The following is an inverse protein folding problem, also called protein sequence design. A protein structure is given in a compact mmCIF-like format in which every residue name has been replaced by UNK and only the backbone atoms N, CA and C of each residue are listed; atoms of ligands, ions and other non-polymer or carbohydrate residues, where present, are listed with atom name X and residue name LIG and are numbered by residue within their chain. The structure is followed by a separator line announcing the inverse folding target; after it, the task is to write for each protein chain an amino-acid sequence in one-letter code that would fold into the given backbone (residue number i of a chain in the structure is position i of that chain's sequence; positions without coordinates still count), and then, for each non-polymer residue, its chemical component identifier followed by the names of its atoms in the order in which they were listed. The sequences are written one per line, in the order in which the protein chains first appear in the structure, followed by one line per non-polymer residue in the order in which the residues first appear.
data_IF_206906698319
#
_entry.id   IF_206906698319
#
_cell.length_a   1.000
_cell.length_b   1.000
_cell.length_c   1.000
_cell.angle_alpha   90.00
_cell.angle_beta   90.00
_cell.angle_gamma   90.00
#
_symmetry.space_group_name_H-M   'P 1'
#
loop_
_entity.id
_entity.type
_entity.pdbx_description
1 polymer ?
#
# COMPACT_ATOMS: atom_id res chain seq x y z
N UNK A 1 0.62 -24.12 -2.09
CA UNK A 1 1.85 -23.37 -2.51
C UNK A 1 2.03 -22.11 -2.16
N UNK A 2 2.41 -21.51 -0.58
CA UNK A 2 2.34 -20.43 -0.30
C UNK A 2 2.70 -19.24 -0.92
N UNK A 3 1.71 -18.27 -1.48
CA UNK A 3 1.86 -17.27 -1.67
C UNK A 3 2.87 -15.87 -0.14
N UNK A 4 3.86 -15.46 -0.39
CA UNK A 4 4.13 -14.88 0.58
C UNK A 4 4.19 -13.00 0.04
N UNK A 5 4.11 -12.15 0.57
CA UNK A 5 3.37 -11.17 0.25
C UNK A 5 4.12 -9.57 1.34
N UNK A 6 4.90 -10.07 2.40
CA UNK A 6 5.51 -8.40 2.33
C UNK A 6 6.82 -8.91 3.00
N UNK A 7 8.19 -8.20 2.56
CA UNK A 7 9.45 -8.26 3.69
C UNK A 7 9.50 -8.24 5.17
N UNK A 8 10.10 -9.45 5.84
CA UNK A 8 10.30 -9.94 7.22
C UNK A 8 10.08 -8.62 7.99
N UNK A 9 10.73 -7.15 7.20
CA UNK A 9 11.56 -6.41 7.64
C UNK A 9 9.90 -5.19 7.45
N UNK A 10 9.05 -5.31 7.44
CA UNK A 10 8.10 -3.93 7.97
C UNK A 10 8.82 -3.30 8.93
N UNK A 11 8.42 -1.93 9.19
CA UNK A 11 8.35 -0.76 10.16
C UNK A 11 8.80 -1.41 11.09
N UNK A 12 9.99 -0.79 11.89
CA UNK A 12 10.57 -0.74 13.37
C UNK A 12 9.35 -0.68 14.08
N UNK A 13 8.54 0.20 13.99
CA UNK A 13 6.96 0.59 15.22
C UNK A 13 5.98 -0.14 14.08
N UNK A 14 5.43 -0.91 14.86
CA UNK A 14 4.35 -1.56 14.15
C UNK A 14 3.07 -1.73 14.99
N UNK A 15 1.90 -1.15 15.15
CA UNK A 15 0.99 -1.49 16.13
C UNK A 15 -0.75 -2.09 15.30
N UNK A 16 -1.21 -2.42 16.07
CA UNK A 16 -2.92 -2.71 15.57
C UNK A 16 -3.77 -2.68 16.74
N UNK A 17 -5.00 -1.58 16.38
CA UNK A 17 -5.86 -1.46 17.50
C UNK A 17 -7.19 -1.58 17.07
N UNK A 18 -8.50 -2.28 17.10
CA UNK A 18 -9.57 -1.86 17.31
C UNK A 18 -9.82 -0.26 18.07
N UNK A 19 -10.09 0.68 17.49
CA UNK A 19 -10.37 1.69 18.34
C UNK A 19 -11.87 1.92 18.43
N UNK A 20 -12.73 1.07 17.09
CA UNK A 20 -14.29 2.09 17.51
C UNK A 20 -14.99 0.77 16.93
N UNK A 21 -15.91 0.87 17.33
CA UNK A 21 -17.50 0.17 16.45
C UNK A 21 -18.52 1.01 15.92
N UNK A 22 -19.00 1.25 15.22
CA UNK A 22 -20.66 1.75 14.73
C UNK A 22 -21.55 0.48 14.16
N UNK A 23 -22.77 0.38 14.62
CA UNK A 23 -23.80 0.05 14.68
C UNK A 23 -24.99 0.39 13.75
N UNK A 24 -25.19 -0.20 12.53
CA UNK A 24 -26.40 0.15 11.87
C UNK A 24 -27.33 -1.04 11.98
N UNK A 25 -28.31 -1.09 11.40
CA UNK A 25 -29.74 -1.57 11.31
C UNK A 25 -29.07 -3.20 10.71
N UNK A 26 -28.32 -3.32 10.06
CA UNK A 26 -28.22 -4.34 9.38
C UNK A 26 -26.71 -5.10 10.14
N UNK A 27 -25.60 -4.11 10.53
CA UNK A 27 -24.47 -4.95 10.74
C UNK A 27 -24.39 -4.04 11.90
N UNK A 28 -22.56 -4.47 12.55
CA UNK A 28 -21.53 -3.62 13.21
C UNK A 28 -20.43 -3.83 12.75
N UNK A 29 -20.02 -2.98 12.49
CA UNK A 29 -18.19 -2.42 11.77
C UNK A 29 -17.71 -1.77 12.70
N UNK A 30 -16.41 -2.62 12.57
CA UNK A 30 -15.52 -1.91 13.66
C UNK A 30 -14.39 -1.40 12.81
N UNK A 31 -13.44 -0.30 13.78
CA UNK A 31 -12.76 0.53 12.95
C UNK A 31 -11.07 0.10 13.72
N UNK A 32 -10.77 -0.26 12.48
CA UNK A 32 -9.16 -0.76 12.92
C UNK A 32 -7.88 0.28 12.73
N UNK A 33 -7.47 0.69 13.67
CA UNK A 33 -6.10 2.14 13.30
C UNK A 33 -5.33 0.70 12.85
N UNK A 34 -4.59 1.23 12.05
CA UNK A 34 -3.03 0.01 11.66
C UNK A 34 -2.29 1.92 11.87
N UNK A 35 -0.70 1.00 12.79
CA UNK A 35 0.46 2.02 12.59
C UNK A 35 1.49 0.82 12.26
N UNK A 36 2.53 1.93 11.30
CA UNK A 36 3.84 1.46 10.57
C UNK A 36 4.51 2.63 10.68
N UNK A 37 5.45 2.46 11.31
CA UNK A 37 6.49 3.78 11.56
C UNK A 37 5.87 5.10 12.02
N UNK A 38 5.82 6.09 10.99
CA UNK A 38 5.10 7.16 11.17
C UNK A 38 4.24 7.43 10.02
N UNK A 39 3.32 6.44 9.73
CA UNK A 39 2.01 6.26 8.69
C UNK A 39 1.15 5.61 9.51
N UNK A 40 -0.28 6.23 9.72
CA UNK A 40 -1.31 5.52 10.08
C UNK A 40 -2.39 5.96 9.00
N UNK A 41 -3.11 4.68 9.45
CA UNK A 41 -4.20 4.48 8.25
C UNK A 41 -5.39 3.65 9.41
N UNK A 42 -7.21 3.62 8.80
CA UNK A 42 -7.88 3.20 9.61
C UNK A 42 -8.46 2.44 8.44
N UNK A 43 -8.85 1.06 8.95
CA UNK A 43 -9.84 0.48 7.77
C UNK A 43 -11.11 -0.06 8.48
N UNK A 44 -11.54 -0.35 8.01
CA UNK A 44 -13.33 -1.00 8.62
C UNK A 44 -13.92 -1.79 7.91
N UNK A 45 -14.10 -3.45 8.94
CA UNK A 45 -14.51 -4.54 8.67
C UNK A 45 -15.55 -4.88 9.59
N UNK A 46 -16.67 -5.99 9.16
CA UNK A 46 -17.63 -6.21 9.82
C UNK A 46 -16.97 -7.94 10.33
N UNK A 47 -17.75 -8.17 11.37
CA UNK A 47 -17.20 -9.42 11.87
C UNK A 47 -17.15 -10.97 10.86
N UNK A 48 -17.96 -10.85 9.74
CA UNK A 48 -17.94 -11.63 8.75
C UNK A 48 -16.97 -11.20 7.89
N UNK A 49 -16.42 -10.61 7.55
CA UNK A 49 -15.01 -10.22 6.97
C UNK A 49 -14.09 -10.68 7.48
N UNK A 50 -13.96 -10.88 8.72
CA UNK A 50 -12.86 -11.32 9.83
C UNK A 50 -13.17 -12.93 10.00
N UNK A 51 -14.10 -13.15 9.61
CA UNK A 51 -14.86 -14.72 9.23
C UNK A 51 -13.86 -15.43 8.09
N UNK A 52 -14.47 -14.73 7.69
CA UNK A 52 -13.99 -14.45 5.68
C UNK A 52 -12.46 -14.94 5.47
N UNK A 53 -11.59 -13.98 6.48
CA UNK A 53 -10.71 -13.47 6.20
C UNK A 53 -9.62 -14.60 7.14
N UNK A 54 -9.82 -15.35 8.25
CA UNK A 54 -9.74 -16.20 9.17
C UNK A 54 -9.66 -17.68 8.25
N UNK A 55 -11.05 -17.85 7.59
CA UNK A 55 -10.74 -18.82 6.97
C UNK A 55 -10.01 -19.31 5.72
N UNK A 56 -9.87 -18.01 5.11
CA UNK A 56 -8.54 -17.46 3.85
C UNK A 56 -7.25 -18.35 4.58
N UNK A 57 -7.40 -17.18 5.75
CA UNK A 57 -5.38 -17.29 6.35
C UNK A 57 -4.98 -18.83 6.70
N UNK A 58 -6.22 -19.59 7.45
CA UNK A 58 -5.46 -20.85 8.12
C UNK A 58 -5.22 -22.01 7.09
N UNK A 59 -6.03 -21.61 5.69
CA UNK A 59 -5.91 -22.42 4.71
C UNK A 59 -4.41 -22.52 4.07
N UNK A 60 -4.02 -21.40 3.83
CA UNK A 60 -2.42 -21.23 3.74
C UNK A 60 -1.67 -21.22 4.64
N UNK A 61 -1.94 -20.96 6.40
CA UNK A 61 -0.82 -20.86 7.49
C UNK A 61 -2.05 -21.98 8.79
N UNK A 62 -1.51 -23.23 8.34
CA UNK A 62 -2.32 -24.07 9.01
C UNK A 62 -1.72 -24.62 10.65
N UNK A 63 -0.50 -23.49 11.28
CA UNK A 63 0.15 -23.62 12.34
C UNK A 63 -0.84 -22.40 12.98
N UNK A 64 -1.71 -21.47 12.12
CA UNK A 64 -2.24 -20.94 13.21
C UNK A 64 -3.63 -21.46 13.60
N UNK A 65 -4.11 -21.36 15.42
CA UNK A 65 -5.21 -22.06 15.78
C UNK A 65 -6.74 -22.04 14.95
N UNK A 66 -7.50 -22.38 14.63
CA UNK A 66 -8.88 -22.18 14.00
C UNK A 66 -9.86 -22.03 14.98
N UNK A 67 -9.52 -21.81 16.17
CA UNK A 67 -9.82 -21.29 17.73
C UNK A 67 -9.57 -19.99 17.95
N UNK A 68 -8.52 -19.11 16.84
CA UNK A 68 -7.80 -18.11 17.72
C UNK A 68 -8.78 -16.91 17.15
N UNK A 69 -9.97 -17.02 16.33
CA UNK A 69 -10.71 -16.48 15.86
C UNK A 69 -12.49 -16.14 17.21
N UNK A 70 -12.65 -15.06 17.54
CA UNK A 70 -14.18 -15.06 18.24
C UNK A 70 -15.12 -15.70 17.70
N UNK A 71 -15.53 -16.65 18.23
CA UNK A 71 -16.48 -17.74 17.69
C UNK A 71 -17.92 -16.66 17.24
N UNK A 72 -18.99 -17.18 16.05
CA UNK A 72 -19.82 -16.31 15.47
C UNK A 72 -21.17 -17.25 17.17
N UNK A 73 -21.78 -15.63 17.59
CA UNK A 73 -23.20 -15.78 18.14
C UNK A 73 -24.17 -15.98 17.80
N UNK A 74 -25.13 -17.58 17.67
CA UNK A 74 -26.06 -17.59 17.57
C UNK A 74 -27.48 -16.60 17.90
N UNK A 75 -27.18 -16.23 18.94
CA UNK A 75 -28.78 -15.11 19.83
C UNK A 75 -28.16 -14.22 20.39
N UNK A 76 -28.74 -12.92 20.62
CA UNK A 76 -28.18 -11.84 20.58
C UNK A 76 -27.28 -10.76 20.85
N UNK A 77 -27.35 -10.95 19.58
CA UNK A 77 -25.67 -10.42 18.65
C UNK A 77 -25.51 -8.54 18.55
N UNK A 78 -26.91 -8.21 19.11
CA UNK A 78 -26.90 -6.69 19.16
C UNK A 78 -26.76 -6.02 20.82
N UNK A 79 -26.57 -6.87 21.59
CA UNK A 79 -26.28 -5.99 22.54
C UNK A 79 -25.19 -4.71 22.95
N UNK A 80 -25.10 -3.98 23.25
CA UNK A 80 -23.74 -2.64 23.40
C UNK A 80 -22.29 -3.81 24.26
N UNK A 81 -23.00 -4.43 25.38
CA UNK A 81 -22.12 -5.61 26.14
C UNK A 81 -21.27 -6.56 25.66
N UNK A 82 -21.92 -7.14 24.20
CA UNK A 82 -21.74 -8.41 23.49
C UNK A 82 -20.84 -7.46 22.64
N UNK A 83 -21.14 -6.76 21.31
CA UNK A 83 -20.61 -6.01 20.81
C UNK A 83 -19.18 -5.42 21.46
N UNK A 84 -19.07 -4.56 22.55
CA UNK A 84 -17.65 -4.72 22.79
C UNK A 84 -16.81 -5.46 23.79
N UNK A 85 -17.46 -6.90 24.01
CA UNK A 85 -16.56 -8.06 24.29
C UNK A 85 -16.19 -7.91 23.00
N UNK A 86 -17.00 -8.36 21.78
CA UNK A 86 -16.61 -8.75 20.37
C UNK A 86 -15.11 -8.15 20.10
N UNK A 87 -15.38 -6.66 20.34
CA UNK A 87 -14.78 -5.58 20.22
C UNK A 87 -13.10 -5.79 20.29
N UNK A 88 -12.83 -6.08 21.71
CA UNK A 88 -11.60 -6.49 22.47
C UNK A 88 -11.10 -7.98 22.21
N UNK A 89 -11.90 -8.87 21.87
CA UNK A 89 -11.78 -10.47 21.31
C UNK A 89 -11.15 -10.22 19.77
N UNK A 90 -11.54 -9.62 19.07
CA UNK A 90 -11.25 -9.15 17.91
C UNK A 90 -9.70 -8.35 17.51
N UNK A 91 -9.66 -7.47 18.39
CA UNK A 91 -8.24 -6.39 19.02
C UNK A 91 -6.94 -7.35 19.43
N UNK A 92 -7.72 -8.66 20.10
CA UNK A 92 -6.91 -9.02 20.70
C UNK A 92 -6.56 -10.46 19.94
N UNK A 93 -7.12 -10.53 18.61
CA UNK A 93 -7.18 -11.40 17.80
C UNK A 93 -5.98 -10.87 16.51
N UNK A 94 -6.35 -10.07 16.15
CA UNK A 94 -5.41 -8.92 15.03
C UNK A 94 -3.84 -9.14 16.26
N UNK A 95 -3.56 -8.60 17.21
CA UNK A 95 -2.49 -8.45 18.06
C UNK A 95 -1.59 -9.75 18.28
N UNK A 96 -2.24 -10.85 17.92
CA UNK A 96 -1.60 -12.03 17.94
C UNK A 96 -1.50 -12.73 16.68
N UNK A 97 -2.42 -12.05 15.90
CA UNK A 97 -1.62 -12.31 14.48
C UNK A 97 -0.25 -11.43 13.76
N UNK A 98 -0.12 -10.22 14.53
CA UNK A 98 0.84 -9.52 13.88
C UNK A 98 2.42 -9.98 14.47
N UNK A 99 1.91 -10.00 15.78
CA UNK A 99 2.53 -10.90 16.84
C UNK A 99 3.35 -12.12 15.99
N UNK A 100 2.43 -13.30 16.07
CA UNK A 100 2.97 -14.17 15.34
C UNK A 100 4.00 -14.19 13.36
N UNK A 101 3.18 -13.11 12.75
CA UNK A 101 3.98 -13.00 11.87
C UNK A 101 5.67 -12.69 12.20
N UNK A 102 5.68 -11.57 13.11
CA UNK A 102 6.50 -10.87 13.04
C UNK A 102 8.00 -11.66 13.76
N UNK A 103 7.67 -12.33 14.92
CA UNK A 103 8.35 -13.59 15.80
C UNK A 103 8.85 -14.25 14.95
N UNK A 104 7.93 -15.19 13.96
CA UNK A 104 8.40 -15.82 13.18
C UNK A 104 8.99 -15.04 11.65
N UNK A 105 9.52 -13.96 11.59
CA UNK A 105 10.07 -13.13 10.96
C UNK A 105 9.27 -13.66 8.92
N UNK A 106 8.21 -13.81 9.35
CA UNK A 106 6.89 -14.82 8.17
C UNK A 106 6.58 -13.38 7.42
N UNK A 107 6.23 -13.24 5.85
CA UNK A 107 6.01 -12.46 5.64
C UNK A 107 4.34 -12.52 5.51
N UNK A 108 3.40 -11.26 5.47
CA UNK A 108 2.01 -11.34 5.55
C UNK A 108 0.96 -12.05 4.00
N UNK A 109 0.57 -13.05 4.19
CA UNK A 109 -0.42 -13.85 2.91
C UNK A 109 -1.28 -12.49 2.62
N UNK A 110 -1.23 -12.46 1.25
CA UNK A 110 -2.14 -11.38 0.55
C UNK A 110 -3.60 -11.23 0.85
N UNK A 111 -4.14 -12.41 1.81
CA UNK A 111 -5.67 -12.30 2.27
C UNK A 111 -5.25 -11.28 3.65
N UNK A 112 -4.27 -11.13 4.04
CA UNK A 112 -4.03 -10.25 5.37
C UNK A 112 -4.02 -8.82 4.62
N UNK A 113 -2.83 -8.29 3.72
CA UNK A 113 -2.47 -7.34 3.20
C UNK A 113 -3.88 -7.03 2.65
N UNK A 114 -4.96 -7.23 1.96
CA UNK A 114 -5.94 -7.19 1.41
C UNK A 114 -6.96 -6.75 2.50
N UNK A 115 -6.80 -7.80 3.64
CA UNK A 115 -7.73 -7.29 4.57
C UNK A 115 -7.48 -6.12 5.49
N UNK A 116 -6.45 -5.63 5.64
CA UNK A 116 -5.66 -4.35 6.16
C UNK A 116 -5.61 -3.24 5.55
N UNK A 117 -5.82 -3.21 3.97
CA UNK A 117 -5.17 -2.22 3.37
C UNK A 117 -4.03 -1.76 2.83
N UNK A 118 -3.32 -2.95 3.70
CA UNK A 118 -1.40 -3.28 3.30
C UNK A 118 -0.88 -2.00 1.86
N UNK A 119 -2.12 -2.83 0.60
CA UNK A 119 -1.81 -2.88 -0.70
C UNK A 119 -2.02 -0.79 -0.94
N UNK A 120 -2.36 -0.77 -0.34
CA UNK A 120 -2.39 0.84 -0.73
C UNK A 120 -1.79 1.86 0.12
N UNK A 121 -0.91 1.44 1.10
CA UNK A 121 -0.05 2.47 1.86
C UNK A 121 1.37 2.19 2.71
N UNK A 122 1.80 0.77 2.35
CA UNK A 122 2.94 0.38 2.88
C UNK A 122 3.49 0.14 1.28
N UNK A 123 4.77 0.43 1.56
CA UNK A 123 5.85 0.04 0.37
C UNK A 123 5.95 -0.78 -0.33
N UNK A 124 5.62 -2.42 0.21
CA UNK A 124 6.29 -3.23 -0.47
C UNK A 124 4.49 -3.72 -1.38
N UNK A 125 3.76 -3.54 -0.79
CA UNK A 125 1.62 -3.76 -0.99
C UNK A 125 1.95 -2.73 -2.15
N UNK A 126 2.45 -1.45 -2.12
CA UNK A 126 1.94 -0.48 -3.46
C UNK A 126 2.93 -0.68 -4.45
N UNK A 127 4.25 -1.33 -4.19
CA UNK A 127 4.99 -1.67 -5.20
C UNK A 127 4.63 -2.95 -6.20
N UNK A 128 3.98 -3.88 -5.45
CA UNK A 128 3.93 -5.14 -6.04
C UNK A 128 2.34 -4.73 -6.64
N UNK A 129 1.49 -4.38 -6.32
CA UNK A 129 0.38 -3.54 -7.16
C UNK A 129 0.67 -2.93 -8.43
N UNK A 130 1.24 -2.38 -7.93
CA UNK A 130 2.04 -1.23 -9.50
C UNK A 130 3.05 -1.68 -10.56
N UNK A 131 4.00 -3.45 -9.93
CA UNK A 131 3.97 -4.15 -10.77
C UNK A 131 3.46 -5.11 -11.71
N UNK A 132 2.27 -5.53 -10.96
CA UNK A 132 1.50 -6.22 -11.72
C UNK A 132 0.00 -5.41 -12.77
N UNK A 133 -0.12 -4.25 -12.45
CA UNK A 133 -0.83 -3.32 -13.17
C UNK A 133 0.13 -2.48 -14.10
N UNK A 134 1.02 -2.69 -14.21
CA UNK A 134 2.40 -2.60 -15.31
C UNK A 134 2.90 -3.84 -16.17
N UNK A 135 2.63 -4.70 -15.57
CA UNK A 135 3.06 -6.12 -16.41
C UNK A 135 2.20 -6.67 -17.29
N UNK A 136 0.61 -6.34 -17.01
CA UNK A 136 -0.72 -6.10 -17.52
C UNK A 136 -0.67 -5.28 -18.21
N UNK A 137 -0.54 -4.33 -18.06
CA UNK A 137 -0.74 -3.06 -19.24
C UNK A 137 0.23 -2.29 -19.75
N UNK A 138 1.67 -2.39 -19.13
CA UNK A 138 2.77 -1.12 -19.67
C UNK A 138 2.79 -1.37 -21.24
N UNK A 139 3.29 -2.56 -21.88
CA UNK A 139 3.62 -2.77 -23.23
C UNK A 139 2.10 -1.33 -23.89
N UNK A 140 1.22 -1.60 -23.66
CA UNK A 140 -0.07 -1.27 -24.11
C UNK A 140 -0.07 0.35 -23.61
N UNK A 141 0.50 0.80 -22.38
CA UNK A 141 1.02 2.04 -22.12
C UNK A 141 1.67 2.73 -23.22
N UNK A 142 2.56 1.87 -23.23
CA UNK A 142 3.98 2.37 -24.24
C UNK A 142 3.83 2.40 -25.50
N UNK A 143 2.82 1.65 -25.95
CA UNK A 143 2.33 2.05 -27.74
C UNK A 143 1.06 2.24 -27.98
N UNK A 144 0.69 3.68 -26.54
CA UNK A 144 -0.72 4.27 -27.04
C UNK A 144 -0.54 5.44 -27.91
N UNK A 145 -1.07 5.18 -29.40
CA UNK A 145 -0.95 6.43 -29.90
C UNK A 145 -1.37 7.41 -29.52
N UNK A 146 -0.84 8.67 -29.43
CA UNK A 146 -0.63 9.88 -29.06
C UNK A 146 -0.27 10.81 -27.73
N UNK A 147 -0.16 11.53 -27.24
CA UNK A 147 0.68 11.99 -26.17
C UNK A 147 -0.11 12.19 -24.56
N UNK A 148 -0.67 10.49 -24.71
CA UNK A 148 -1.69 10.41 -23.60
C UNK A 148 -0.31 10.00 -22.16
N UNK A 149 -0.24 10.91 -21.60
CA UNK A 149 0.50 11.04 -19.73
C UNK A 149 0.24 9.44 -19.31
N UNK A 150 1.75 8.46 -18.77
CA UNK A 150 0.98 7.74 -18.24
C UNK A 150 1.04 8.75 -16.44
N UNK A 151 0.17 8.18 -15.73
CA UNK A 151 -0.21 9.04 -14.38
C UNK A 151 0.11 7.85 -13.15
N UNK A 152 1.48 8.41 -12.28
CA UNK A 152 1.98 7.66 -11.56
C UNK A 152 1.76 8.59 -9.96
N UNK A 153 0.85 7.99 -8.75
CA UNK A 153 1.07 9.41 -8.02
C UNK A 153 2.87 9.50 -6.89
N UNK A 154 2.85 10.57 -6.47
CA UNK A 154 4.18 10.66 -5.39
C UNK A 154 4.05 9.35 -4.67
N UNK A 155 2.95 8.85 -4.02
CA UNK A 155 2.96 7.91 -3.14
C UNK A 155 4.12 6.31 -3.60
N UNK A 156 3.62 6.29 -5.39
CA UNK A 156 4.26 5.17 -5.82
C UNK A 156 5.32 5.58 -6.04
N UNK A 157 5.56 6.46 -6.72
CA UNK A 157 7.06 7.21 -6.69
C UNK A 157 7.73 6.68 -5.17
N UNK A 158 7.34 7.41 -4.03
CA UNK A 158 7.74 7.07 -3.20
C UNK A 158 8.14 5.93 -2.54
N UNK A 159 7.07 5.19 -2.86
CA UNK A 159 7.18 3.73 -2.51
C UNK A 159 8.35 3.04 -3.52
N UNK A 160 8.39 2.84 -4.57
CA UNK A 160 9.84 2.65 -5.53
C UNK A 160 10.93 3.10 -5.03
N UNK A 161 11.08 4.64 -4.68
CA UNK A 161 12.50 4.71 -4.79
C UNK A 161 13.08 4.13 -2.92
N UNK A 162 11.92 4.37 -2.25
CA UNK A 162 12.09 3.43 -0.96
C UNK A 162 12.35 2.29 -0.64
N UNK A 163 11.75 1.55 -1.84
CA UNK A 163 11.84 0.04 -1.91
C UNK A 163 13.34 -0.08 -2.49
N UNK A 164 14.09 0.54 -3.09
CA UNK A 164 14.96 0.33 -4.14
C UNK A 164 16.58 0.24 -3.20
N UNK A 165 16.24 1.75 -1.93
CA UNK A 165 16.99 1.54 -0.59
C UNK A 165 17.03 0.44 0.09
N UNK A 166 15.93 -0.34 0.15
CA UNK A 166 15.61 -1.24 0.98
C UNK A 166 17.15 -2.39 -0.16
N UNK A 167 18.04 -2.78 0.81
CA UNK A 167 19.00 -3.36 -0.15
C UNK A 167 18.26 -5.02 0.32
N UNK A 168 17.38 -5.13 -0.52
CA UNK A 168 16.50 -6.46 -0.63
C UNK A 168 16.85 -6.56 -2.19
N UNK A 169 16.11 -7.98 -2.79
CA UNK A 169 16.22 -8.58 -3.77
C UNK A 169 15.14 -7.87 -4.76
N UNK A 170 15.22 -7.59 -5.96
CA UNK A 170 14.26 -6.57 -6.70
C UNK A 170 13.04 -7.84 -6.77
N UNK A 171 13.59 -9.59 -7.37
CA UNK A 171 12.39 -10.45 -7.59
C UNK A 171 11.86 -10.84 -6.11
N UNK A 172 10.87 -11.40 -6.12
CA UNK A 172 10.24 -12.01 -4.70
C UNK A 172 10.00 -13.65 -5.57
N UNK A 173 11.10 -14.58 -5.55
CA UNK A 173 11.75 -15.47 -6.59
C UNK A 173 9.92 -16.53 -6.92
N UNK A 174 8.91 -16.06 -6.71
CA UNK A 174 7.53 -17.08 -7.13
C UNK A 174 7.02 -16.37 -7.69
N UNK A 175 6.92 -14.98 -7.81
CA UNK A 175 5.80 -14.34 -8.85
C UNK A 175 6.73 -13.27 -10.01
N UNK A 176 6.93 -13.88 -11.24
CA UNK A 176 7.57 -12.63 -11.62
C UNK A 176 6.90 -11.63 -12.07
N UNK A 177 4.99 -11.42 -12.26
CA UNK A 177 4.47 -10.24 -12.82
C UNK A 177 5.02 -9.11 -11.56
N UNK A 178 4.85 -9.75 -10.17
CA UNK A 178 4.88 -8.48 -9.47
C UNK A 178 6.73 -8.29 -9.06
N UNK A 179 7.63 -8.04 -9.86
CA UNK A 179 8.72 -7.99 -9.84
C UNK A 179 8.89 -6.72 -10.08
N UNK A 180 10.00 -6.22 -9.16
CA UNK A 180 10.11 -4.29 -9.32
C UNK A 180 11.21 -3.86 -10.38
N UNK A 181 11.53 -4.76 -11.23
CA UNK A 181 12.42 -4.66 -12.09
C UNK A 181 11.51 -4.64 -13.19
N UNK A 182 10.02 -4.74 -13.46
CA UNK A 182 8.80 -4.24 -14.39
C UNK A 182 8.63 -3.49 -14.42
N UNK A 183 8.60 -2.75 -13.27
CA UNK A 183 8.44 -1.06 -12.92
C UNK A 183 9.55 -0.39 -13.57
N UNK A 184 10.56 -0.97 -13.02
CA UNK A 184 12.04 -0.20 -13.50
C UNK A 184 12.10 0.46 -14.72
N UNK A 185 12.23 -0.95 -15.43
CA UNK A 185 12.36 -1.35 -17.29
C UNK A 185 10.81 -0.40 -17.71
N UNK A 186 9.39 -0.40 -17.66
CA UNK A 186 8.79 0.36 -17.56
C UNK A 186 8.95 1.84 -17.78
N UNK A 187 9.42 1.99 -16.36
CA UNK A 187 9.48 3.91 -16.19
C UNK A 187 10.99 4.20 -17.14
N UNK A 188 11.70 3.04 -17.66
CA UNK A 188 12.82 3.97 -18.19
C UNK A 188 12.31 4.27 -19.60
N UNK A 189 11.29 3.34 -20.21
CA UNK A 189 10.68 3.81 -21.68
C UNK A 189 9.43 4.94 -21.80
N UNK A 190 8.90 5.05 -20.91
CA UNK A 190 7.54 5.99 -20.77
C UNK A 190 8.17 7.26 -21.11
N UNK A 191 7.47 7.99 -22.23
CA UNK A 191 7.52 9.40 -22.53
C UNK A 191 7.05 10.66 -22.39
N UNK A 192 5.67 10.16 -21.53
CA UNK A 192 4.32 11.61 -20.82
C UNK A 192 4.27 10.68 -19.74
N UNK A 193 4.69 11.79 -18.65
CA UNK A 193 4.24 11.43 -17.13
C UNK A 193 4.22 12.36 -16.39
N UNK A 194 2.90 12.48 -15.85
CA UNK A 194 2.68 13.32 -14.88
C UNK A 194 2.26 12.89 -13.50
N UNK A 195 2.82 13.26 -12.21
CA UNK A 195 2.86 12.91 -10.82
C UNK A 195 1.56 13.72 -10.46
N UNK A 196 0.70 13.64 -9.92
CA UNK A 196 -0.59 14.41 -9.27
C UNK A 196 -0.47 13.58 -7.84
N UNK A 197 0.00 14.57 -7.01
CA UNK A 197 -0.15 14.69 -5.57
C UNK A 197 -1.56 15.05 -5.21
N UNK A 198 -2.16 15.50 -3.88
CA UNK A 198 -3.29 15.93 -3.28
C UNK A 198 -2.98 16.94 -1.94
N UNK A 199 -3.43 17.73 -1.79
CA UNK A 199 -2.99 18.44 -0.85
C UNK A 199 -3.86 17.86 0.67
N UNK A 200 -5.21 17.15 0.48
CA UNK A 200 -5.44 16.07 1.38
C UNK A 200 -4.33 15.17 1.53
N UNK A 201 -5.16 14.22 2.89
CA UNK A 201 -4.71 12.74 3.15
C UNK A 201 -5.13 11.70 2.47
N UNK A 202 -3.96 10.89 2.27
CA UNK A 202 -4.12 9.77 1.20
C UNK A 202 -5.01 9.09 1.88
N UNK A 203 -6.56 8.82 1.04
CA UNK A 203 -7.78 7.79 1.89
C UNK A 203 -7.95 7.82 3.26
N UNK A 204 -7.49 6.86 3.86
CA UNK A 204 -7.93 7.05 5.29
C UNK A 204 -6.31 7.67 6.35
N UNK A 205 -5.16 7.74 5.98
CA UNK A 205 -4.05 7.43 5.90
C UNK A 205 -3.89 8.76 6.73
N UNK A 206 -2.63 8.96 7.73
CA UNK A 206 -2.02 10.33 7.87
C UNK A 206 -1.08 11.00 6.79
N UNK A 207 -0.94 10.05 5.48
CA UNK A 207 -0.11 10.13 4.32
C UNK A 207 -0.19 11.65 3.53
N UNK A 208 0.79 12.65 3.93
CA UNK A 208 0.41 13.80 3.14
C UNK A 208 1.19 13.49 1.35
N UNK A 209 0.66 13.51 0.75
CA UNK A 209 1.73 12.99 -0.63
C UNK A 209 2.33 14.19 -1.45
N UNK A 210 1.90 14.87 -1.05
CA UNK A 210 3.04 16.85 -1.66
C UNK A 210 3.72 16.51 -0.69
N UNK A 211 4.10 15.88 0.20
CA UNK A 211 5.44 15.81 1.34
C UNK A 211 6.26 14.43 0.99
N UNK A 212 6.28 13.73 0.22
CA UNK A 212 6.70 12.30 -0.09
C UNK A 212 7.92 12.60 -0.77
N UNK A 213 9.23 12.64 -0.26
CA UNK A 213 10.44 12.26 -0.99
C UNK A 213 10.53 11.53 -2.06
N UNK A 214 10.93 11.41 -3.26
CA UNK A 214 10.96 10.56 -4.47
C UNK A 214 12.24 10.88 -5.26
N UNK A 215 12.55 10.07 -5.93
CA UNK A 215 13.39 10.13 -6.84
C UNK A 215 13.18 9.99 -8.65
N UNK A 216 13.65 11.15 -9.42
CA UNK A 216 12.71 10.60 -10.67
C UNK A 216 13.98 10.22 -12.16
N UNK A 217 14.99 9.76 -11.56
CA UNK A 217 15.79 9.50 -11.98
C UNK A 217 15.87 8.01 -12.92
N UNK A 218 14.75 7.58 -12.88
CA UNK A 218 14.34 6.14 -13.01
C UNK A 218 13.67 6.54 -14.44
N UNK A 219 13.25 7.87 -14.74
CA UNK A 219 12.91 8.11 -16.28
C UNK A 219 14.00 7.97 -17.08
N UNK A 220 14.05 7.44 -18.32
CA UNK A 220 15.23 7.38 -19.55
C UNK A 220 14.70 8.22 -20.38
N UNK A 221 13.59 8.56 -20.75
CA UNK A 221 13.01 8.76 -22.21
C UNK A 221 12.15 9.55 -22.05
N UNK A 222 11.77 10.25 -20.82
CA UNK A 222 11.12 11.52 -20.67
C UNK A 222 10.84 12.41 -21.51
N UNK A 223 9.87 12.81 -22.11
CA UNK A 223 9.70 13.71 -23.20
C UNK A 223 8.90 15.02 -22.85
N UNK A 224 8.27 14.32 -21.93
CA UNK A 224 7.11 15.86 -20.93
C UNK A 224 6.74 14.91 -19.86
N UNK A 225 7.00 15.99 -18.65
CA UNK A 225 6.49 15.82 -17.25
C UNK A 225 5.75 16.69 -17.02
N UNK A 226 5.02 16.47 -16.06
CA UNK A 226 3.33 17.44 -15.30
C UNK A 226 3.73 16.61 -13.89
N UNK A 227 4.21 18.15 -13.11
CA UNK A 227 4.08 18.25 -11.50
C UNK A 227 2.99 18.58 -11.11
N UNK A 228 1.86 17.75 -10.40
CA UNK A 228 1.02 18.73 -9.64
C UNK A 228 0.61 18.34 -8.20
N UNK A 229 1.15 19.05 -7.46
CA UNK A 229 0.48 19.05 -6.08
C UNK A 229 1.53 18.23 -5.81
N UNK A 230 2.93 18.72 -5.92
CA UNK A 230 3.99 17.93 -4.84
C UNK A 230 4.98 19.58 -4.78
N UNK A 231 5.71 18.57 -3.66
CA UNK A 231 6.69 19.73 -3.16
C UNK A 231 8.05 19.60 -3.84
N UNK A 232 8.42 20.24 -4.88
CA UNK A 232 9.79 20.36 -5.81
C UNK A 232 11.18 19.82 -5.19
N UNK A 233 11.10 20.40 -3.63
CA UNK A 233 12.39 20.61 -2.71
C UNK A 233 12.59 18.62 -2.65
N UNK A 234 11.56 18.06 -2.51
CA UNK A 234 11.56 16.53 -2.62
C UNK A 234 11.58 15.89 -3.15
N UNK A 235 11.83 16.11 -4.76
CA UNK A 235 12.08 15.74 -6.10
C UNK A 235 13.64 15.39 -6.54
N UNK A 236 14.48 14.52 -6.10
CA UNK A 236 15.47 14.35 -6.73
C UNK A 236 16.13 13.62 -7.98
N UNK A 237 16.94 14.00 -8.51
CA UNK A 237 17.16 13.28 -9.83
C UNK A 237 16.88 14.07 -10.94
N UNK A 238 16.11 15.28 -10.87
CA UNK A 238 15.49 16.24 -11.93
C UNK A 238 16.79 16.31 -12.86
N UNK A 239 18.10 16.37 -12.57
CA UNK A 239 18.89 16.95 -13.57
C UNK A 239 19.16 15.77 -14.21
N UNK A 240 19.23 14.64 -14.65
CA UNK A 240 18.97 13.47 -15.21
C UNK A 240 17.95 13.86 -16.38
N UNK A 241 17.28 14.47 -16.41
CA UNK A 241 15.90 14.68 -17.09
C UNK A 241 16.05 16.15 -18.33
N UNK A 242 17.32 16.81 -18.19
CA UNK A 242 17.69 17.42 -18.75
C UNK A 242 17.83 17.43 -20.16
N UNK A 243 18.34 16.26 -20.59
CA UNK A 243 18.47 15.66 -22.25
C UNK A 243 17.18 15.23 -22.92
N UNK A 244 16.30 14.69 -22.16
CA UNK A 244 15.22 14.13 -22.71
C UNK A 244 14.10 15.15 -22.45
N UNK A 245 13.70 15.96 -20.99
CA UNK A 245 12.86 16.69 -21.19
C UNK A 245 12.48 18.05 -22.24
N UNK A 246 11.37 18.25 -22.71
CA UNK A 246 11.09 19.03 -23.86
C UNK A 246 9.83 20.33 -23.07
N UNK A 247 9.44 19.36 -22.37
CA UNK A 247 8.15 20.01 -22.12
C UNK A 247 7.76 19.80 -20.20
N UNK A 248 8.22 20.60 -19.51
CA UNK A 248 7.70 20.36 -18.02
C UNK A 248 6.69 21.68 -17.91
N UNK A 249 5.61 21.08 -16.97
CA UNK A 249 4.38 21.70 -16.59
C UNK A 249 4.60 21.48 -15.33
N UNK A 250 4.86 23.01 -14.24
CA UNK A 250 4.19 22.88 -12.71
C UNK A 250 3.27 23.22 -12.62
N UNK A 251 2.76 22.69 -11.62
CA UNK A 251 0.93 23.23 -11.05
C UNK A 251 0.58 22.79 -9.51
N UNK A 252 0.84 24.27 -9.03
CA UNK A 252 0.27 23.75 -7.29
C UNK A 252 1.37 23.12 -6.59
N UNK A 253 2.87 23.14 -7.14
CA UNK A 253 3.78 22.65 -6.55
C UNK A 253 5.07 23.63 -6.47
N UNK A 254 4.90 24.94 -6.28
CA UNK A 254 5.97 26.15 -5.94
C UNK A 254 5.87 26.43 -4.62
N UNK A 255 6.89 26.40 -4.12
CA UNK A 255 6.83 27.03 -2.36
C UNK A 255 7.56 27.97 -2.01
N UNK A 256 8.79 28.28 -2.84
CA UNK A 256 9.82 28.94 -3.07
C UNK A 256 10.40 28.86 -4.76
N UNK A 257 10.54 30.00 -5.30
CA UNK A 257 11.26 30.30 -6.63
C UNK A 257 13.01 30.85 -6.13
N UNK A 258 14.13 29.99 -5.78
CA UNK A 258 15.33 30.62 -5.74
C UNK A 258 16.21 30.13 -7.15
#
# INVERSE_FOLDING_TARGET
MALWFTSPQLGNRRDVQITNFQTNQKYTEYTIDICLDDIRWQVKKRYSEFADFHEELIKHIPTIDAKSLPPKKLLNNNSPDFIHRRRLALDNYLKYLFQFFTINSLQLPECFVNFLDFHLYEVHGIVRKLAEELFLNGDKILSAPGKKPFSISPLQMHAITRRIKLAEPPCDSNDPAKDLSHILDFLCHVKYVQIIGSPDNFGTSTIKTQFLSFDVSFFKSVEELILDCVQTSQITGIDNLKKTVRHLSIHRSLTSIR
#
